data_IF_114852777495
#
_entry.id   IF_114852777495
#
_cell.length_a   1.000
_cell.length_b   1.000
_cell.length_c   1.000
_cell.angle_alpha   90.00
_cell.angle_beta   90.00
_cell.angle_gamma   90.00
#
_symmetry.space_group_name_H-M   'P 1'
#
loop_
_entity.id
_entity.type
_entity.pdbx_description
1 polymer ?
#
# COMPACT_ATOMS: atom_id res chain seq x y z
N UNK A 1 -13.58 -15.44 4.08
CA UNK A 1 -12.60 -14.51 3.42
C UNK A 1 -12.51 -13.18 3.86
N UNK A 2 -11.15 -13.68 4.29
CA UNK A 2 -10.60 -12.88 5.29
C UNK A 2 -9.70 -11.37 4.43
N UNK A 3 -9.96 -10.32 4.53
CA UNK A 3 -8.76 -9.25 3.82
C UNK A 3 -8.34 -8.43 4.49
N UNK A 4 -6.76 -7.79 4.32
CA UNK A 4 -5.74 -6.95 5.00
C UNK A 4 -5.89 -5.63 4.12
N UNK A 5 -6.38 -4.76 4.52
CA UNK A 5 -6.38 -3.26 4.14
C UNK A 5 -5.31 -2.40 4.24
N UNK A 6 -4.50 -1.76 3.48
CA UNK A 6 -2.92 -1.27 3.04
C UNK A 6 -3.58 -0.03 2.81
N UNK A 7 -3.35 0.61 3.97
CA UNK A 7 -3.43 2.42 3.78
C UNK A 7 -2.21 2.89 3.54
N UNK A 8 -2.05 3.50 2.29
CA UNK A 8 -0.60 4.17 1.75
C UNK A 8 -0.28 5.60 2.27
N UNK A 9 1.07 5.97 2.78
CA UNK A 9 1.17 6.84 3.53
C UNK A 9 2.38 7.38 3.22
N UNK A 10 2.76 8.79 2.89
CA UNK A 10 3.96 9.51 2.39
C UNK A 10 4.40 10.11 3.83
N UNK A 11 5.97 10.11 3.61
CA UNK A 11 6.78 10.33 4.93
C UNK A 11 7.50 12.13 4.00
N UNK A 12 6.65 12.33 2.89
CA UNK A 12 7.55 13.61 2.50
C UNK A 12 8.70 13.44 1.48
N UNK A 13 8.94 12.53 0.98
CA UNK A 13 10.26 12.28 0.32
C UNK A 13 10.51 13.23 -0.72
N UNK A 14 11.40 14.03 -0.58
CA UNK A 14 11.99 15.02 -1.89
C UNK A 14 11.53 16.74 -1.18
N UNK A 15 10.45 16.47 0.07
CA UNK A 15 10.06 18.01 0.65
C UNK A 15 11.27 18.25 1.22
N UNK A 16 11.16 19.91 1.79
CA UNK A 16 11.88 20.33 2.67
C UNK A 16 12.15 19.92 4.49
N UNK A 17 12.47 19.94 4.71
CA UNK A 17 13.36 18.87 5.97
C UNK A 17 12.36 19.14 7.27
N UNK A 18 11.52 20.65 7.22
CA UNK A 18 10.45 20.69 8.06
C UNK A 18 9.19 20.06 7.81
N UNK A 19 8.89 19.78 6.43
CA UNK A 19 7.72 18.90 6.26
C UNK A 19 7.99 17.63 6.16
N UNK A 20 8.42 17.29 6.15
CA UNK A 20 9.35 15.55 5.64
C UNK A 20 9.15 14.96 7.05
N UNK A 21 8.70 13.76 7.09
CA UNK A 21 8.76 12.71 8.33
C UNK A 21 7.75 12.84 9.19
N UNK A 22 6.48 13.46 8.98
CA UNK A 22 4.96 13.33 8.94
C UNK A 22 4.29 12.35 8.25
N UNK A 23 3.73 11.10 8.76
CA UNK A 23 3.02 10.35 8.18
C UNK A 23 1.65 11.06 7.65
N UNK A 24 1.72 11.15 6.20
CA UNK A 24 0.65 11.69 5.65
C UNK A 24 -0.43 10.74 4.85
N UNK A 25 -1.38 10.67 4.19
CA UNK A 25 -1.99 9.74 3.34
C UNK A 25 -1.69 10.37 2.36
N UNK A 26 -0.94 9.08 1.15
CA UNK A 26 -0.38 9.25 -0.22
C UNK A 26 -1.52 9.69 -1.26
N UNK A 27 -1.52 10.67 -1.52
CA UNK A 27 -2.48 10.73 -2.90
C UNK A 27 -2.32 9.52 -3.52
N UNK A 28 -3.35 9.37 -4.31
CA UNK A 28 -3.62 8.03 -5.63
C UNK A 28 -2.38 7.62 -6.29
N UNK A 29 -2.03 8.65 -6.99
CA UNK A 29 -0.61 8.34 -7.64
C UNK A 29 0.47 7.55 -7.06
N UNK A 30 0.99 8.31 -5.78
CA UNK A 30 1.83 7.95 -4.98
C UNK A 30 1.34 6.71 -4.66
N UNK A 31 -0.08 6.51 -3.95
CA UNK A 31 -0.65 5.24 -3.04
C UNK A 31 -0.66 3.94 -4.28
N UNK A 32 -1.12 4.16 -5.88
CA UNK A 32 -1.10 3.60 -6.75
C UNK A 32 0.59 2.76 -6.36
N UNK A 33 1.76 3.55 -6.85
CA UNK A 33 3.09 3.16 -6.90
C UNK A 33 3.47 2.25 -5.74
N UNK A 34 3.10 3.19 -4.52
CA UNK A 34 3.39 2.29 -3.25
C UNK A 34 2.51 0.74 -3.27
N UNK A 35 1.61 0.74 -3.39
CA UNK A 35 0.46 -0.64 -4.01
C UNK A 35 1.16 -1.46 -4.59
N UNK A 36 1.67 -1.38 -5.72
CA UNK A 36 1.84 -1.73 -7.13
C UNK A 36 4.03 -1.91 -6.97
N UNK A 37 4.65 -1.46 -6.09
CA UNK A 37 5.73 -1.84 -5.40
C UNK A 37 5.57 -3.05 -4.65
N UNK A 38 4.72 -2.81 -3.56
CA UNK A 38 4.40 -3.77 -2.47
C UNK A 38 3.96 -5.17 -3.52
N UNK A 39 2.94 -5.30 -4.33
CA UNK A 39 2.94 -6.17 -5.28
C UNK A 39 3.89 -6.57 -5.61
N UNK A 40 4.81 -6.36 -6.48
CA UNK A 40 5.82 -6.84 -7.29
C UNK A 40 6.45 -7.57 -6.01
N UNK A 41 7.14 -7.21 -4.92
CA UNK A 41 7.71 -7.47 -3.91
C UNK A 41 6.94 -8.89 -3.25
N UNK A 42 5.99 -8.19 -3.09
CA UNK A 42 4.94 -9.74 -2.29
C UNK A 42 5.11 -11.35 -3.16
N UNK A 43 4.89 -10.72 -4.78
CA UNK A 43 4.65 -11.63 -5.77
C UNK A 43 5.83 -13.01 -5.84
N UNK A 44 6.37 -13.19 -5.38
CA UNK A 44 7.65 -14.44 -4.95
C UNK A 44 7.04 -15.26 -4.10
N UNK A 45 6.23 -14.55 -2.84
CA UNK A 45 5.80 -15.47 -1.78
C UNK A 45 4.31 -15.86 -2.10
N UNK A 46 3.89 -15.58 -3.38
CA UNK A 46 2.20 -15.86 -3.39
C UNK A 46 1.29 -15.06 -2.58
N UNK A 47 1.25 -13.88 -2.63
CA UNK A 47 0.76 -12.94 -1.94
C UNK A 47 -0.15 -12.01 -3.09
N UNK A 48 -1.31 -12.35 -2.90
CA UNK A 48 -2.12 -11.63 -3.86
C UNK A 48 -2.88 -10.23 -3.42
N UNK A 49 -2.05 -9.05 -3.97
CA UNK A 49 -2.16 -7.68 -3.77
C UNK A 49 -2.99 -6.89 -4.95
N UNK A 50 -4.33 -6.19 -4.61
CA UNK A 50 -4.89 -5.37 -5.85
C UNK A 50 -4.57 -4.00 -4.98
N UNK A 51 -4.83 -3.05 -5.73
CA UNK A 51 -5.16 -1.76 -5.32
C UNK A 51 -6.50 -1.50 -5.80
N UNK A 52 -7.53 -0.81 -4.85
CA UNK A 52 -8.84 -0.28 -5.31
C UNK A 52 -8.65 1.46 -5.30
N UNK A 53 -8.54 1.45 -6.94
CA UNK A 53 -8.22 3.13 -6.72
C UNK A 53 -9.55 3.94 -6.39
N UNK A 54 -10.99 4.14 -6.20
CA UNK A 54 -11.97 4.62 -5.49
C UNK A 54 -11.09 5.03 -4.09
N UNK A 55 -11.47 4.30 -3.24
CA UNK A 55 -10.32 4.00 -1.85
C UNK A 55 -9.10 4.90 -1.76
N UNK A 56 -8.06 4.66 -2.38
CA UNK A 56 -6.66 5.06 -2.64
C UNK A 56 -5.98 3.77 -1.62
N UNK A 57 -6.85 2.17 -1.75
CA UNK A 57 -6.11 1.10 -0.54
C UNK A 57 -5.73 0.13 -1.53
N UNK A 58 -4.33 -0.89 -0.78
CA UNK A 58 -4.37 -2.05 -1.02
C UNK A 58 -5.10 -3.17 -0.68
N UNK A 59 -5.20 -3.69 -1.07
CA UNK A 59 -6.02 -5.46 -0.43
C UNK A 59 -5.41 -6.57 -0.42
N UNK A 60 -4.44 -7.29 0.52
CA UNK A 60 -4.23 -8.33 0.72
C UNK A 60 -5.45 -9.33 0.62
N UNK A 61 -5.31 -10.65 -0.40
CA UNK A 61 -6.32 -11.20 0.20
C UNK A 61 -5.97 -12.57 0.58
N UNK A 62 -5.91 -13.17 1.85
CA UNK A 62 -5.64 -14.18 2.14
C UNK A 62 -6.77 -15.78 1.67
N UNK A 63 -5.85 -16.53 1.55
CA UNK A 63 -6.02 -17.96 1.60
C UNK A 63 -6.96 -18.48 3.00
N UNK A 64 -7.98 -19.45 2.55
CA UNK A 64 -8.65 -19.65 3.76
C UNK A 64 -7.30 -20.52 4.48
N UNK A 65 -7.13 -20.67 5.76
CA UNK A 65 -6.37 -21.88 6.85
C UNK A 65 -5.04 -20.71 7.14
N UNK A 66 -4.70 -19.29 6.65
CA UNK A 66 -3.50 -18.99 7.22
C UNK A 66 -4.11 -18.67 9.15
N UNK A 67 -3.49 -19.01 10.22
CA UNK A 67 -3.98 -18.35 11.16
C UNK A 67 -3.43 -17.08 12.05
#
# INVERSE_FOLDING_TARGET
MSEIRLIPISLGFGQPRWVRGRPVLADPQLGKKIIENLRKLSAPYGTLVEFKEKENIGVVILPPGHP
#
